data_IF_491001302465
#
_entry.id   IF_491001302465
#
_cell.length_a   1.000
_cell.length_b   1.000
_cell.length_c   1.000
_cell.angle_alpha   90.00
_cell.angle_beta   90.00
_cell.angle_gamma   90.00
#
_symmetry.space_group_name_H-M   'P 1'
#
loop_
_entity.id
_entity.type
_entity.pdbx_description
1 polymer ?
#
# COMPACT_ATOMS: atom_id res chain seq x y z
N UNK A 1 -14.89 -22.32 29.22
CA UNK A 1 -14.19 -21.31 29.79
C UNK A 1 -12.95 -21.12 28.65
N UNK A 2 -13.14 -20.35 28.20
CA UNK A 2 -12.01 -20.46 27.14
C UNK A 2 -10.46 -20.41 27.77
N UNK A 3 -9.46 -20.86 27.64
CA UNK A 3 -8.42 -21.46 27.81
C UNK A 3 -7.27 -20.48 27.25
N UNK A 4 -5.88 -20.47 27.64
CA UNK A 4 -4.92 -19.78 27.00
C UNK A 4 -4.96 -20.13 25.65
N UNK A 5 -4.93 -21.60 24.93
CA UNK A 5 -5.04 -21.50 23.78
C UNK A 5 -6.21 -21.53 22.67
N UNK A 6 -7.14 -20.96 23.67
CA UNK A 6 -8.28 -20.46 22.57
C UNK A 6 -8.12 -19.35 22.62
N UNK A 7 -7.76 -18.41 23.60
CA UNK A 7 -7.29 -16.74 23.54
C UNK A 7 -6.53 -16.28 22.51
N UNK A 8 -5.58 -17.58 22.64
CA UNK A 8 -4.14 -16.94 21.52
C UNK A 8 -4.81 -17.60 20.06
N UNK A 9 -5.51 -18.30 19.62
CA UNK A 9 -5.69 -19.10 18.40
C UNK A 9 -7.15 -17.57 17.76
N UNK A 10 -7.98 -16.81 19.09
CA UNK A 10 -8.64 -15.73 18.41
C UNK A 10 -7.44 -15.23 18.34
N UNK A 11 -6.67 -15.19 18.53
CA UNK A 11 -5.70 -13.34 18.63
C UNK A 11 -4.98 -13.47 17.09
N UNK A 12 -4.65 -14.97 16.77
CA UNK A 12 -3.81 -15.05 15.38
C UNK A 12 -4.53 -14.64 14.16
N UNK A 13 -5.81 -15.56 14.55
CA UNK A 13 -6.80 -14.88 13.44
C UNK A 13 -7.35 -13.77 13.16
N UNK A 14 -7.27 -12.62 14.43
CA UNK A 14 -7.90 -11.11 13.63
C UNK A 14 -6.46 -11.01 13.62
N UNK A 15 -5.05 -11.12 13.78
CA UNK A 15 -3.82 -10.44 13.33
C UNK A 15 -3.61 -10.77 11.95
N UNK A 16 -4.25 -12.02 11.42
CA UNK A 16 -3.88 -12.79 9.92
C UNK A 16 -5.12 -11.82 9.64
N UNK A 17 -6.50 -11.55 9.68
CA UNK A 17 -7.25 -11.25 9.00
C UNK A 17 -7.23 -9.92 9.01
N UNK A 18 -6.17 -9.72 9.64
CA UNK A 18 -5.70 -7.54 9.79
C UNK A 18 -5.17 -7.53 8.72
N UNK A 19 -4.17 -8.27 8.91
CA UNK A 19 -2.90 -8.22 7.94
C UNK A 19 -3.31 -8.92 6.08
N UNK A 20 -4.41 -9.47 6.26
CA UNK A 20 -4.72 -9.45 4.29
C UNK A 20 -5.72 -8.17 4.39
N UNK A 21 -6.57 -7.83 5.62
CA UNK A 21 -6.65 -6.62 4.69
C UNK A 21 -6.15 -5.78 4.12
N UNK A 22 -5.36 -5.32 5.01
CA UNK A 22 -4.07 -4.02 4.99
C UNK A 22 -3.35 -4.59 3.65
N UNK A 23 -3.11 -5.47 3.48
CA UNK A 23 -2.71 -5.67 1.57
C UNK A 23 -3.57 -5.63 0.75
N UNK A 24 -4.76 -6.06 0.71
CA UNK A 24 -5.77 -5.22 -0.14
C UNK A 24 -5.60 -4.24 -0.27
N UNK A 25 -6.26 -3.34 0.66
CA UNK A 25 -6.39 -1.96 0.70
C UNK A 25 -5.07 -1.28 0.23
N UNK A 26 -3.52 -1.89 0.05
CA UNK A 26 -2.61 -1.30 -0.38
C UNK A 26 -2.76 -1.45 -2.18
N UNK A 27 -3.70 -2.43 -2.40
CA UNK A 27 -3.29 -2.93 -4.06
C UNK A 27 -4.23 -1.56 -4.47
N UNK A 28 -5.45 -1.21 -3.72
CA UNK A 28 -6.41 -0.29 -4.28
C UNK A 28 -5.70 0.49 -4.75
N UNK A 29 -4.38 1.35 -3.98
CA UNK A 29 -3.94 2.99 -4.22
C UNK A 29 -3.09 2.61 -5.15
N UNK A 30 -2.78 1.62 -6.47
CA UNK A 30 -1.93 2.28 -7.37
C UNK A 30 -2.32 3.29 -8.82
N UNK A 31 -0.97 3.63 -8.80
CA UNK A 31 -1.48 5.10 -9.51
C UNK A 31 -1.57 4.66 -10.95
N UNK A 32 -2.95 5.09 -11.34
CA UNK A 32 -3.60 5.26 -12.46
C UNK A 32 -3.10 6.79 -13.68
N UNK A 33 -2.16 5.57 -14.50
CA UNK A 33 -1.77 6.98 -15.90
C UNK A 33 -2.58 8.11 -15.99
N UNK A 34 -2.34 9.28 -16.03
CA UNK A 34 -3.28 11.01 -15.58
C UNK A 34 -2.65 11.35 -17.17
N UNK A 35 -1.15 11.07 -17.32
CA UNK A 35 -0.66 11.72 -18.31
C UNK A 35 0.24 12.78 -17.69
N UNK A 36 0.25 12.98 -16.33
CA UNK A 36 1.43 13.61 -15.32
C UNK A 36 1.88 12.64 -14.29
N UNK A 37 2.64 12.77 -13.81
CA UNK A 37 3.85 12.22 -12.76
C UNK A 37 3.80 12.47 -11.46
N UNK A 38 3.09 11.61 -10.87
CA UNK A 38 2.53 11.16 -9.53
C UNK A 38 3.25 12.17 -8.47
N UNK A 39 4.51 12.37 -8.86
CA UNK A 39 5.89 12.58 -7.72
C UNK A 39 6.09 14.19 -8.17
N UNK A 40 6.07 14.54 -9.82
CA UNK A 40 6.40 15.67 -9.94
C UNK A 40 6.06 16.88 -10.14
N UNK A 41 4.93 15.80 -10.95
CA UNK A 41 3.77 17.14 -11.96
C UNK A 41 4.49 16.96 -13.26
N UNK A 42 5.19 16.70 -13.52
CA UNK A 42 6.01 16.85 -15.52
C UNK A 42 5.31 15.97 -15.90
N UNK A 43 4.89 16.05 -17.18
CA UNK A 43 4.07 15.69 -18.10
C UNK A 43 4.90 14.25 -18.92
N UNK A 44 3.81 13.08 -18.61
CA UNK A 44 4.82 11.78 -19.22
C UNK A 44 3.56 10.94 -20.20
N UNK A 45 4.75 10.49 -20.37
CA UNK A 45 3.96 9.21 -22.18
C UNK A 45 2.50 8.68 -21.80
N UNK A 46 1.86 8.34 -22.61
CA UNK A 46 0.98 7.63 -22.78
C UNK A 46 1.03 6.26 -21.85
N UNK A 47 0.21 5.73 -21.00
CA UNK A 47 0.46 4.89 -20.13
C UNK A 47 1.38 4.63 -19.03
N UNK A 48 2.17 5.85 -18.96
CA UNK A 48 3.05 5.82 -17.92
C UNK A 48 2.47 6.80 -16.07
N UNK A 49 2.69 6.45 -15.03
CA UNK A 49 2.40 7.24 -14.36
C UNK A 49 3.66 7.94 -13.42
N UNK A 50 4.89 8.03 -13.62
CA UNK A 50 6.29 8.69 -13.51
C UNK A 50 6.50 8.79 -14.34
N UNK A 51 7.59 9.93 -14.79
CA UNK A 51 8.79 10.32 -15.67
C UNK A 51 9.60 9.52 -15.55
N UNK A 52 10.48 8.88 -14.22
CA UNK A 52 11.19 7.53 -14.50
C UNK A 52 11.26 6.95 -13.12
N UNK A 53 11.95 6.45 -13.00
CA UNK A 53 12.35 5.23 -11.89
C UNK A 53 12.33 5.73 -10.23
N UNK A 54 13.02 6.93 -10.29
CA UNK A 54 13.39 7.50 -8.78
C UNK A 54 12.23 8.11 -8.25
N UNK A 55 11.07 9.32 -9.47
CA UNK A 55 9.90 9.69 -9.05
C UNK A 55 8.73 8.63 -8.87
N UNK A 56 9.00 7.05 -9.41
CA UNK A 56 7.88 6.13 -8.33
C UNK A 56 8.67 5.91 -7.16
N UNK A 57 9.93 5.60 -7.23
CA UNK A 57 10.73 4.69 -6.10
C UNK A 57 10.08 5.99 -4.80
N UNK A 58 10.44 7.49 -4.47
CA UNK A 58 10.31 8.57 -4.61
C UNK A 58 8.70 8.15 -3.12
N UNK A 59 7.85 8.54 -4.71
CA UNK A 59 6.46 8.24 -4.13
C UNK A 59 6.18 7.14 -3.40
N UNK A 60 6.50 5.81 -3.91
CA UNK A 60 6.38 4.53 -2.86
C UNK A 60 6.91 4.41 -1.72
N UNK A 61 7.97 5.11 -1.24
CA UNK A 61 8.77 5.64 -0.49
C UNK A 61 7.24 6.18 0.63
N UNK A 62 7.67 7.13 -0.11
CA UNK A 62 6.45 8.52 0.53
C UNK A 62 5.25 7.60 1.53
N UNK A 63 4.35 7.12 0.53
CA UNK A 63 3.07 6.10 0.56
C UNK A 63 3.09 5.23 1.75
N UNK A 64 4.10 4.19 2.03
CA UNK A 64 4.33 3.43 2.98
C UNK A 64 4.73 3.91 4.04
N UNK A 65 5.55 5.43 4.34
CA UNK A 65 5.45 5.86 5.49
C UNK A 65 4.03 6.74 5.95
N UNK A 66 3.16 6.91 4.90
CA UNK A 66 2.01 7.44 4.73
C UNK A 66 1.03 6.50 5.73
N UNK A 67 0.99 5.34 5.24
CA UNK A 67 0.07 4.41 5.71
C UNK A 67 0.91 3.67 6.57
N UNK A 68 1.93 4.16 7.25
CA UNK A 68 2.31 3.58 8.83
C UNK A 68 2.27 4.45 9.72
N UNK A 69 1.08 5.46 9.83
CA UNK A 69 0.76 6.62 10.74
C UNK A 69 -0.86 6.01 11.05
#
# INVERSE_FOLDING_TARGET
MADIADIAAEREQLDTARAIEAARKRLTLAPVPCGHCYNCDEPVGEGAAFCDADCRDDWQVRKRLQGMA
#
